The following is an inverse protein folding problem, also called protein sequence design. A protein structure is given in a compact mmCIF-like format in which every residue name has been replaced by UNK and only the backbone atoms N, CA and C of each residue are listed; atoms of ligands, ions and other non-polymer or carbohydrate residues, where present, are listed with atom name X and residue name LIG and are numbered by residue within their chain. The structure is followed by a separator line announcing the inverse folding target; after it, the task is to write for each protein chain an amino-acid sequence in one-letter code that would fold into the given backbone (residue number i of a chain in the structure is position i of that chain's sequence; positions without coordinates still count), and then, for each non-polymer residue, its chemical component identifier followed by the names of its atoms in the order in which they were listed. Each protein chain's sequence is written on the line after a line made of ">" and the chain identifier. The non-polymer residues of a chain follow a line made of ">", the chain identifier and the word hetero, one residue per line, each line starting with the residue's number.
data_IF_938960119430
#
_entry.id   IF_938960119430
#
_cell.length_a   1.000
_cell.length_b   1.000
_cell.length_c   1.000
_cell.angle_alpha   90.00
_cell.angle_beta   90.00
_cell.angle_gamma   90.00
#
_symmetry.space_group_name_H-M   'P 1'
#
loop_
_entity.id
_entity.type
_entity.pdbx_description
1 polymer ?
#
# COMPACT_ATOMS: atom_id res chain seq x y z
N UNK A 1 -15.86 -49.44 13.82
CA UNK A 1 -15.95 -49.55 12.05
C UNK A 1 -16.75 -48.96 11.63
N UNK A 2 -17.07 -48.25 10.55
CA UNK A 2 -17.11 -47.32 9.26
C UNK A 2 -17.05 -45.96 10.26
N UNK A 3 -16.62 -44.75 8.97
CA UNK A 3 -16.17 -44.59 7.58
C UNK A 3 -15.21 -43.68 7.68
N UNK A 4 -14.25 -43.70 6.88
CA UNK A 4 -12.74 -42.72 6.22
C UNK A 4 -12.85 -43.67 4.92
N UNK A 5 -13.96 -43.22 4.08
CA UNK A 5 -13.55 -43.41 2.48
C UNK A 5 -14.03 -41.92 2.09
N UNK A 6 -12.72 -41.03 1.48
CA UNK A 6 -13.50 -39.99 0.18
C UNK A 6 -12.16 -38.78 0.51
N UNK A 7 -11.04 -38.92 0.66
CA UNK A 7 -10.49 -38.24 0.45
C UNK A 7 -8.79 -38.26 -0.29
N UNK A 8 -8.81 -39.14 -0.76
CA UNK A 8 -7.81 -39.73 -2.14
C UNK A 8 -7.85 -39.53 -3.54
N UNK A 9 -9.34 -39.56 -3.81
CA UNK A 9 -9.70 -39.96 -5.32
C UNK A 9 -9.23 -38.64 -6.21
N UNK A 10 -9.31 -37.21 -5.59
CA UNK A 10 -9.49 -35.85 -6.39
C UNK A 10 -7.75 -35.22 -6.36
N UNK A 11 -7.11 -36.36 -6.81
CA UNK A 11 -5.85 -35.67 -6.54
C UNK A 11 -4.89 -35.16 -8.03
N UNK A 12 -5.58 -35.92 -9.00
CA UNK A 12 -4.82 -36.14 -10.14
C UNK A 12 -5.86 -35.66 -11.79
N UNK A 13 -7.01 -35.08 -11.24
CA UNK A 13 -7.95 -34.68 -12.85
C UNK A 13 -7.50 -33.10 -12.41
N UNK A 14 -7.49 -32.35 -11.30
CA UNK A 14 -7.30 -30.87 -11.33
C UNK A 14 -6.50 -30.25 -11.77
N UNK A 15 -4.65 -31.23 -12.19
CA UNK A 15 -3.53 -31.15 -12.55
C UNK A 15 -3.92 -30.18 -14.42
N UNK A 16 -4.83 -30.30 -14.69
CA UNK A 16 -4.81 -30.49 -16.36
C UNK A 16 -5.79 -28.68 -16.22
N UNK A 17 -4.94 -28.21 -16.85
CA UNK A 17 -4.89 -26.89 -17.37
C UNK A 17 -4.48 -24.80 -16.64
N UNK A 18 -3.59 -25.34 -15.18
CA UNK A 18 -3.50 -23.99 -14.93
C UNK A 18 -2.26 -23.56 -15.63
N UNK A 19 -2.95 -22.90 -17.08
CA UNK A 19 -2.24 -22.36 -18.57
C UNK A 19 -2.44 -21.28 -18.70
N UNK A 20 -2.99 -20.54 -17.83
CA UNK A 20 -3.59 -18.86 -17.79
C UNK A 20 -3.66 -18.95 -16.57
N UNK A 21 -3.51 -17.32 -16.88
CA UNK A 21 -3.72 -16.33 -14.92
C UNK A 21 -5.34 -16.44 -15.04
N UNK A 22 -6.06 -16.45 -15.50
CA UNK A 22 -7.41 -16.81 -14.83
C UNK A 22 -7.71 -18.07 -14.02
N UNK A 23 -7.08 -19.08 -14.29
CA UNK A 23 -7.35 -20.38 -14.34
C UNK A 23 -6.47 -20.15 -12.72
N UNK A 24 -5.58 -20.17 -12.99
CA UNK A 24 -3.93 -19.79 -11.91
C UNK A 24 -4.91 -19.05 -10.39
N UNK A 25 -5.58 -17.74 -11.07
CA UNK A 25 -6.22 -16.89 -9.85
C UNK A 25 -7.66 -17.38 -9.30
N UNK A 26 -7.94 -18.31 -10.05
CA UNK A 26 -9.55 -19.00 -9.32
C UNK A 26 -8.75 -20.09 -8.42
N UNK A 27 -7.51 -20.83 -8.63
CA UNK A 27 -7.48 -21.85 -7.82
C UNK A 27 -6.59 -21.45 -6.66
N UNK A 28 -5.64 -20.00 -6.62
CA UNK A 28 -5.18 -19.19 -5.75
C UNK A 28 -6.25 -18.88 -4.98
N UNK A 29 -7.39 -18.26 -5.30
CA UNK A 29 -8.49 -17.83 -4.30
C UNK A 29 -9.37 -18.80 -3.62
N UNK A 30 -9.85 -20.15 -3.95
CA UNK A 30 -10.11 -21.20 -3.60
C UNK A 30 -8.83 -22.05 -2.44
N UNK A 31 -8.11 -22.04 -2.64
CA UNK A 31 -6.64 -22.91 -2.27
C UNK A 31 -6.17 -22.47 -1.31
N UNK A 32 -6.15 -21.11 -1.09
CA UNK A 32 -5.65 -19.70 -0.37
C UNK A 32 -6.06 -20.36 1.17
N UNK A 33 -4.85 -21.10 2.27
CA UNK A 33 -5.00 -21.20 3.21
C UNK A 33 -5.73 -20.50 4.47
N UNK A 34 -5.88 -19.21 4.07
CA UNK A 34 -6.84 -18.59 4.87
C UNK A 34 -7.66 -17.67 3.28
N UNK A 35 -9.08 -17.66 3.93
CA UNK A 35 -9.80 -16.49 2.73
C UNK A 35 -9.02 -15.59 2.21
N UNK A 36 -9.01 -14.91 1.04
CA UNK A 36 -8.20 -14.38 0.62
C UNK A 36 -9.40 -12.60 1.03
N UNK A 37 -8.42 -12.05 1.34
CA UNK A 37 -9.51 -10.34 1.55
C UNK A 37 -9.69 -9.55 0.55
N UNK A 38 -11.40 -9.63 0.20
CA UNK A 38 -11.94 -8.97 -1.01
C UNK A 38 -11.17 -7.97 -1.49
N UNK A 39 -9.96 -6.98 -1.28
CA UNK A 39 -8.98 -6.08 -1.79
C UNK A 39 -7.85 -6.92 -2.51
N UNK A 40 -7.52 -7.84 -1.83
CA UNK A 40 -6.64 -8.56 -2.32
C UNK A 40 -7.25 -9.54 -3.75
N UNK A 41 -8.29 -10.06 -3.58
CA UNK A 41 -8.62 -10.79 -5.07
C UNK A 41 -9.34 -9.49 -5.68
N UNK A 42 -9.44 -8.17 -5.90
CA UNK A 42 -9.51 -7.16 -6.32
C UNK A 42 -8.32 -6.63 -7.28
N UNK A 43 -7.39 -6.47 -6.41
CA UNK A 43 -5.86 -6.56 -7.16
C UNK A 43 -5.02 -7.09 -7.72
N UNK A 44 -4.99 -8.75 -7.70
CA UNK A 44 -5.10 -9.66 -8.19
C UNK A 44 -5.84 -9.89 -9.67
N UNK A 45 -6.97 -9.68 -9.69
CA UNK A 45 -7.53 -9.35 -10.87
C UNK A 45 -7.64 -8.57 -11.55
N UNK A 46 -7.39 -7.21 -10.91
CA UNK A 46 -6.93 -6.20 -11.75
C UNK A 46 -5.94 -6.34 -12.87
N UNK A 47 -4.52 -7.22 -12.06
CA UNK A 47 -3.81 -7.50 -12.53
C UNK A 47 -3.32 -8.57 -13.95
N UNK A 48 -4.68 -9.66 -13.28
CA UNK A 48 -4.77 -10.78 -14.20
C UNK A 48 -5.25 -10.05 -15.75
N UNK A 49 -6.16 -9.25 -15.40
CA UNK A 49 -7.34 -8.29 -16.29
C UNK A 49 -6.31 -7.36 -17.40
N UNK A 50 -4.97 -6.54 -16.59
CA UNK A 50 -3.77 -6.04 -17.31
C UNK A 50 -3.08 -6.90 -18.03
N UNK A 51 -2.55 -7.89 -17.82
CA UNK A 51 -1.41 -8.77 -18.54
C UNK A 51 -2.09 -9.46 -19.42
N UNK A 52 -3.26 -9.68 -19.13
CA UNK A 52 -4.39 -10.36 -20.01
C UNK A 52 -4.78 -11.86 -19.20
N UNK A 53 -6.24 -12.19 -19.54
CA UNK A 53 -6.99 -13.09 -18.95
C UNK A 53 -6.73 -14.52 -18.82
N UNK A 54 -6.61 -14.65 -20.41
CA UNK A 54 -6.07 -15.71 -21.56
C UNK A 54 -4.98 -15.91 -21.36
N UNK A 55 -3.60 -15.06 -21.34
CA UNK A 55 -2.65 -14.99 -21.12
C UNK A 55 -1.60 -16.53 -20.59
N UNK A 56 -0.57 -16.60 -21.04
CA UNK A 56 -0.06 -18.01 -20.53
C UNK A 56 0.99 -17.36 -20.02
N UNK A 57 0.97 -18.49 -18.14
CA UNK A 57 1.71 -17.81 -17.18
C UNK A 57 3.47 -17.94 -17.49
N UNK A 58 3.80 -18.66 -18.62
CA UNK A 58 5.01 -19.19 -18.84
C UNK A 58 6.08 -17.87 -19.59
N UNK A 59 4.41 -17.49 -20.14
CA UNK A 59 4.93 -16.05 -21.42
C UNK A 59 5.46 -14.77 -20.83
N UNK A 60 5.35 -15.03 -19.77
CA UNK A 60 4.66 -13.49 -18.70
C UNK A 60 6.36 -13.10 -18.63
N UNK A 61 6.48 -12.08 -18.76
CA UNK A 61 8.05 -11.35 -19.00
C UNK A 61 8.49 -10.78 -17.67
N UNK A 62 9.26 -10.33 -17.02
CA UNK A 62 9.82 -9.58 -15.77
C UNK A 62 9.29 -8.19 -16.28
N UNK A 63 9.61 -7.44 -17.55
CA UNK A 63 9.30 -6.49 -18.13
C UNK A 63 8.07 -5.56 -18.06
N UNK A 64 6.94 -7.02 -18.66
CA UNK A 64 5.52 -6.57 -18.29
C UNK A 64 5.16 -6.62 -16.82
N UNK A 65 5.46 -7.23 -16.17
CA UNK A 65 5.36 -7.07 -14.22
C UNK A 65 5.43 -5.77 -14.31
N UNK A 66 7.09 -5.16 -14.66
CA UNK A 66 7.44 -3.67 -14.33
C UNK A 66 6.31 -2.55 -14.68
N UNK A 67 6.01 -2.79 -16.38
CA UNK A 67 5.35 -1.75 -16.89
C UNK A 67 3.76 -1.84 -15.86
N UNK A 68 3.54 -3.17 -15.75
CA UNK A 68 2.30 -3.36 -14.95
C UNK A 68 2.28 -2.88 -13.42
N UNK A 69 3.35 -2.66 -13.14
CA UNK A 69 4.07 -1.58 -11.55
C UNK A 69 3.96 -0.21 -11.61
N UNK A 70 4.22 0.36 -12.60
CA UNK A 70 4.38 1.74 -13.03
C UNK A 70 2.61 2.00 -13.27
N UNK A 71 1.60 1.21 -14.18
CA UNK A 71 0.39 1.41 -13.96
C UNK A 71 -0.54 1.18 -12.33
N UNK A 72 -0.13 0.26 -12.00
CA UNK A 72 0.02 0.04 -10.62
C UNK A 72 0.02 1.97 -9.51
N UNK A 73 0.55 2.00 -9.37
CA UNK A 73 1.49 3.21 -8.88
C UNK A 73 0.76 4.25 -9.24
N UNK A 74 0.36 4.29 -10.61
CA UNK A 74 -0.63 5.85 -10.54
C UNK A 74 -2.08 6.15 -10.25
N UNK A 75 -2.11 4.51 -10.06
CA UNK A 75 -3.69 4.50 -9.46
C UNK A 75 -3.74 3.91 -7.50
N UNK A 76 -2.46 4.10 -7.17
CA UNK A 76 -2.51 3.10 -5.71
C UNK A 76 -1.95 4.20 -4.98
N UNK A 77 -2.98 4.77 -3.94
CA UNK A 77 -2.21 5.76 -2.95
C UNK A 77 -0.91 4.98 -1.69
N UNK A 78 0.17 5.80 -1.74
CA UNK A 78 1.10 5.24 -1.08
C UNK A 78 1.05 4.75 0.27
N UNK A 79 0.36 4.57 1.09
CA UNK A 79 -0.16 4.25 2.06
C UNK A 79 -0.75 2.96 2.20
N UNK A 80 -1.76 2.94 1.41
CA UNK A 80 -2.09 1.37 0.98
C UNK A 80 -1.54 0.48 -0.16
N UNK A 81 -0.66 0.84 -0.97
CA UNK A 81 0.56 0.42 -1.64
C UNK A 81 1.33 -0.65 -0.93
N UNK A 82 2.05 -0.63 -0.01
CA UNK A 82 2.94 -2.36 0.38
C UNK A 82 1.55 -3.24 0.58
N UNK A 83 0.42 -3.26 1.26
CA UNK A 83 -0.38 -3.85 1.43
C UNK A 83 -0.60 -4.56 0.45
N UNK A 84 -1.08 -3.64 -0.89
CA UNK A 84 -1.85 -3.84 -1.98
C UNK A 84 -0.27 -4.87 -3.17
N UNK A 85 0.83 -4.72 -2.93
CA UNK A 85 2.19 -5.08 -3.36
C UNK A 85 2.35 -6.31 -3.05
N UNK A 86 1.80 -6.28 -1.37
CA UNK A 86 2.27 -7.71 -0.38
C UNK A 86 1.27 -8.50 -1.25
N UNK A 87 -0.28 -8.64 -1.80
CA UNK A 87 -1.32 -9.34 -1.97
C UNK A 87 -0.94 -9.81 -3.27
N UNK A 88 -0.12 -9.20 -4.36
CA UNK A 88 0.22 -9.65 -5.56
C UNK A 88 1.41 -10.55 -5.48
N UNK A 89 2.16 -10.20 -4.83
CA UNK A 89 3.78 -10.68 -4.83
C UNK A 89 3.42 -12.26 -3.64
N UNK A 90 2.39 -12.31 -3.27
CA UNK A 90 1.91 -13.48 -2.76
C UNK A 90 1.49 -14.47 -3.57
N UNK A 91 0.58 -13.81 -4.77
CA UNK A 91 -0.04 -14.30 -5.84
C UNK A 91 1.48 -14.66 -7.10
N UNK A 92 2.27 -13.92 -7.39
CA UNK A 92 3.12 -13.86 -8.06
C UNK A 92 4.51 -15.56 -7.62
N UNK A 93 4.52 -15.28 -6.19
CA UNK A 93 5.22 -16.31 -5.24
C UNK A 93 4.14 -17.59 -5.69
N UNK A 94 3.43 -17.70 -5.23
CA UNK A 94 2.56 -18.70 -5.52
C UNK A 94 2.68 -19.65 -7.53
N UNK A 95 2.64 -18.83 -8.56
CA UNK A 95 3.05 -19.06 -9.67
C UNK A 95 4.14 -19.28 -9.84
N UNK A 96 5.40 -18.75 -9.17
CA UNK A 96 6.18 -19.55 -8.96
C UNK A 96 6.54 -20.79 -8.06
N UNK A 97 6.15 -21.24 -6.74
CA UNK A 97 6.15 -22.38 -6.37
C UNK A 97 4.97 -23.26 -7.02
N UNK A 98 4.65 -23.45 -8.06
CA UNK A 98 4.02 -23.93 -8.51
C UNK A 98 4.29 -24.34 -10.11
N UNK A 99 5.48 -24.24 -10.04
CA UNK A 99 6.61 -23.51 -11.29
C UNK A 99 5.79 -23.65 -13.05
N UNK A 100 4.96 -22.94 -12.34
CA UNK A 100 4.09 -21.99 -13.67
C UNK A 100 4.81 -21.06 -13.94
N UNK A 101 5.64 -20.33 -13.68
CA UNK A 101 6.36 -18.86 -14.30
C UNK A 101 7.55 -19.27 -14.36
N UNK A 102 8.28 -18.31 -15.27
CA UNK A 102 9.81 -17.99 -15.85
C UNK A 102 10.72 -17.74 -14.92
N UNK A 103 10.76 -17.70 -13.80
CA UNK A 103 11.49 -17.15 -12.78
C UNK A 103 10.90 -16.03 -11.79
N UNK A 104 11.43 -15.25 -11.10
CA UNK A 104 11.02 -14.10 -10.04
C UNK A 104 10.57 -13.31 -10.07
N UNK A 105 9.44 -13.31 -10.98
CA UNK A 105 8.18 -12.21 -11.44
C UNK A 105 7.76 -11.17 -10.15
N UNK A 106 8.13 -11.55 -8.91
CA UNK A 106 7.78 -10.63 -7.60
C UNK A 106 8.48 -10.01 -7.30
N UNK A 107 9.60 -10.11 -7.91
CA UNK A 107 10.59 -9.13 -7.68
C UNK A 107 10.63 -8.16 -8.61
N UNK A 108 10.31 -8.11 -9.87
CA UNK A 108 10.07 -7.01 -10.49
C UNK A 108 8.50 -6.02 -10.40
N UNK A 109 7.77 -6.41 -9.36
CA UNK A 109 6.90 -5.19 -8.74
C UNK A 109 7.54 -4.26 -7.77
N UNK A 110 7.71 -3.25 -8.43
CA UNK A 110 8.51 -1.82 -7.32
C UNK A 110 7.69 -0.94 -7.22
N UNK A 111 7.07 -0.72 -6.34
CA UNK A 111 6.15 0.48 -6.47
C UNK A 111 7.61 1.55 -6.55
N UNK A 112 7.34 2.77 -7.07
CA UNK A 112 8.30 4.20 -6.32
C UNK A 112 7.91 4.34 -4.77
N UNK A 113 8.60 3.42 -4.09
CA UNK A 113 8.16 3.98 -2.41
C UNK A 113 8.11 5.44 -2.42
N UNK A 114 7.02 6.26 -2.07
CA UNK A 114 7.06 7.66 -1.60
C UNK A 114 8.11 7.18 -0.61
N UNK A 115 8.92 8.87 -0.28
CA UNK A 115 9.88 9.17 0.25
C UNK A 115 9.67 8.49 1.53
N UNK A 116 8.56 9.17 1.83
CA UNK A 116 7.91 8.47 3.91
C UNK A 116 8.53 7.28 4.06
N UNK A 117 8.41 6.18 3.20
CA UNK A 117 9.06 5.05 3.88
C UNK A 117 10.49 5.20 4.10
N UNK A 118 10.98 6.25 3.11
CA UNK A 118 13.11 6.23 3.44
C UNK A 118 12.83 6.88 5.01
N UNK A 119 12.17 8.22 4.66
CA UNK A 119 12.39 9.21 5.88
C UNK A 119 11.58 8.32 7.04
N UNK A 120 10.85 7.66 7.29
CA UNK A 120 10.47 6.65 8.58
C UNK A 120 11.63 5.71 8.72
N UNK A 121 12.35 5.15 8.01
CA UNK A 121 13.14 3.89 7.87
C UNK A 121 14.85 4.62 8.54
N UNK A 122 14.96 5.96 7.80
CA UNK A 122 16.28 7.08 7.92
C UNK A 122 15.82 7.26 9.50
N UNK A 123 14.57 7.41 10.14
CA UNK A 123 14.15 8.20 11.77
C UNK A 123 14.51 6.84 12.30
N UNK A 124 14.09 5.54 11.99
CA UNK A 124 14.18 4.42 12.66
C UNK A 124 15.81 4.03 12.82
N UNK A 125 16.69 4.38 12.04
CA UNK A 125 18.03 4.35 11.42
C UNK A 125 19.07 5.23 12.43
N UNK A 126 18.11 6.64 12.42
CA UNK A 126 18.78 7.57 13.59
C UNK A 126 17.87 7.33 14.55
N UNK A 127 17.93 6.25 15.17
CA UNK A 127 17.21 6.31 16.75
C UNK A 127 18.13 7.03 17.56
N UNK A 128 19.34 7.94 16.99
CA UNK A 128 19.76 8.64 17.73
C UNK A 128 20.11 9.95 17.41
N UNK A 129 18.96 10.38 16.60
CA UNK A 129 19.08 11.69 15.80
C UNK A 129 17.76 12.58 16.38
N UNK A 130 17.70 13.27 17.31
CA UNK A 130 16.53 14.01 18.26
C UNK A 130 15.99 15.00 17.08
N UNK A 131 15.21 15.22 16.65
CA UNK A 131 14.78 16.27 15.94
C UNK A 131 14.60 17.38 15.93
N UNK A 132 15.37 18.50 16.46
CA UNK A 132 15.43 19.62 16.71
C UNK A 132 14.20 20.43 15.96
N UNK A 133 13.22 20.81 16.78
CA UNK A 133 12.75 21.62 16.38
C UNK A 133 12.46 23.23 17.57
N UNK A 134 12.37 24.27 16.96
CA UNK A 134 12.16 25.62 17.65
C UNK A 134 10.74 25.18 18.57
N UNK A 135 10.48 26.37 19.51
CA UNK A 135 8.98 25.95 20.15
C UNK A 135 8.26 26.72 19.24
N UNK A 136 8.84 27.53 18.44
CA UNK A 136 7.08 27.89 17.32
C UNK A 136 6.98 26.49 16.10
N UNK A 137 7.70 25.87 15.91
CA UNK A 137 7.74 25.04 15.02
C UNK A 137 7.16 23.84 15.77
N UNK A 138 7.38 23.95 17.03
CA UNK A 138 6.22 22.79 17.08
C UNK A 138 4.94 23.24 17.78
N UNK A 139 4.72 24.27 18.32
CA UNK A 139 3.40 24.87 18.65
C UNK A 139 2.85 25.08 16.69
N UNK A 140 3.52 25.44 15.88
CA UNK A 140 2.90 25.48 14.71
C UNK A 140 2.57 23.39 14.11
N UNK A 141 3.40 22.60 14.00
CA UNK A 141 3.04 21.35 14.08
C UNK A 141 1.86 21.03 15.05
N UNK A 142 1.21 21.17 16.28
CA UNK A 142 0.61 20.73 16.74
C UNK A 142 -0.49 21.46 16.26
N UNK A 143 -0.38 23.27 16.29
CA UNK A 143 -1.90 23.84 15.67
C UNK A 143 -2.36 22.63 14.37
N UNK A 144 -1.47 22.71 12.95
CA UNK A 144 -1.49 21.72 11.96
C UNK A 144 -2.19 20.54 12.81
N UNK A 145 -1.92 19.54 13.35
CA UNK A 145 -2.24 18.80 14.46
C UNK A 145 -3.84 18.62 13.96
N UNK A 146 -3.99 19.68 15.39
CA UNK A 146 -5.31 20.31 15.88
C UNK A 146 -6.63 20.41 14.72
N UNK A 147 -6.11 20.98 13.60
CA UNK A 147 -6.80 21.74 12.18
C UNK A 147 -6.79 20.44 11.68
N UNK A 148 -6.25 19.65 11.43
CA UNK A 148 -6.45 17.93 10.69
C UNK A 148 -7.10 17.45 11.19
N UNK A 149 -7.12 17.14 12.43
CA UNK A 149 -8.21 16.47 13.32
C UNK A 149 -9.74 16.89 13.59
N UNK A 150 -9.74 17.86 13.36
CA UNK A 150 -11.04 18.94 13.44
C UNK A 150 -11.67 18.79 12.48
N UNK A 151 -11.05 18.49 11.23
CA UNK A 151 -11.15 18.80 9.66
C UNK A 151 -12.08 17.40 9.73
N UNK A 152 -11.05 16.21 10.36
CA UNK A 152 -11.50 14.46 10.02
C UNK A 152 -12.93 14.21 9.94
N UNK A 153 -13.93 14.67 11.21
CA UNK A 153 -15.09 14.65 10.93
C UNK A 153 -16.10 15.04 9.56
N UNK A 154 -15.71 16.16 9.13
CA UNK A 154 -16.22 16.88 8.20
C UNK A 154 -15.79 15.82 6.86
N UNK A 155 -15.37 15.43 7.03
CA UNK A 155 -14.78 14.34 5.50
C UNK A 155 -14.98 13.28 5.42
N UNK A 156 -15.44 12.77 6.85
CA UNK A 156 -16.33 11.66 7.10
C UNK A 156 -17.63 12.16 6.83
N UNK A 157 -17.95 12.95 7.15
CA UNK A 157 -20.08 13.14 6.94
C UNK A 157 -19.58 13.64 5.52
N UNK A 158 -18.27 13.71 4.46
CA UNK A 158 -18.79 14.07 3.36
C UNK A 158 -19.06 13.13 2.41
N UNK A 159 -17.89 12.27 2.85
CA UNK A 159 -18.18 10.28 2.58
C UNK A 159 -19.10 9.96 2.79
N UNK A 160 -19.70 9.98 3.95
CA UNK A 160 -21.69 8.91 4.18
C UNK A 160 -22.16 9.76 3.54
N UNK A 161 -22.41 10.95 3.15
CA UNK A 161 -23.10 11.69 1.82
C UNK A 161 -22.88 11.17 0.42
N UNK A 162 -21.67 11.25 0.28
CA UNK A 162 -21.29 10.80 -1.10
C UNK A 162 -21.75 8.99 -1.25
N UNK A 163 -21.44 8.61 -0.61
CA UNK A 163 -21.75 6.92 0.07
C UNK A 163 -23.35 6.64 -0.02
N UNK A 164 -24.27 7.62 0.16
CA UNK A 164 -25.70 7.46 0.46
C UNK A 164 -26.14 7.52 -1.24
N UNK A 165 -25.82 7.98 -2.10
CA UNK A 165 -25.84 8.47 -3.44
C UNK A 165 -26.07 7.16 -4.25
N UNK A 166 -25.92 6.15 -3.56
CA UNK A 166 -26.26 4.67 -4.09
C UNK A 166 -25.65 4.13 -5.44
N UNK A 167 -24.74 4.52 -6.40
CA UNK A 167 -24.01 3.90 -6.97
C UNK A 167 -22.25 4.20 -6.47
N UNK A 168 -22.44 2.72 -6.53
CA UNK A 168 -20.94 2.34 -5.82
C UNK A 168 -20.03 1.75 -6.62
N UNK A 169 -20.22 1.34 -7.83
CA UNK A 169 -19.62 0.78 -8.82
C UNK A 169 -18.97 1.92 -9.82
N UNK A 170 -19.29 3.39 -9.59
CA UNK A 170 -18.49 4.41 -10.93
C UNK A 170 -18.70 5.36 -10.34
N UNK A 171 -18.56 5.75 -9.10
CA UNK A 171 -18.77 6.99 -7.91
C UNK A 171 -17.64 8.25 -7.96
N UNK A 172 -17.09 8.72 -8.89
CA UNK A 172 -15.97 9.02 -8.60
C UNK A 172 -16.03 10.15 -7.83
N UNK A 173 -17.07 10.78 -7.04
CA UNK A 173 -17.03 11.54 -5.88
C UNK A 173 -16.89 11.04 -4.72
N UNK A 174 -17.17 9.81 -4.83
CA UNK A 174 -16.69 8.67 -3.51
C UNK A 174 -15.32 8.89 -3.34
N UNK A 175 -14.71 8.24 -4.30
CA UNK A 175 -13.60 7.72 -4.37
C UNK A 175 -12.52 8.82 -4.10
N UNK A 176 -13.07 10.05 -4.31
CA UNK A 176 -12.06 11.10 -4.34
C UNK A 176 -12.44 11.75 -2.65
N UNK A 177 -13.30 11.52 -2.09
CA UNK A 177 -13.67 12.07 -0.86
C UNK A 177 -12.75 10.68 0.40
N UNK A 178 -12.75 9.52 -0.08
CA UNK A 178 -12.03 8.69 0.40
C UNK A 178 -10.33 8.91 0.32
N UNK A 179 -10.00 9.26 -0.73
CA UNK A 179 -8.55 9.72 -0.77
C UNK A 179 -8.83 10.66 -0.45
N UNK A 180 -9.60 12.31 -0.15
CA UNK A 180 -8.82 13.23 0.29
C UNK A 180 -9.25 12.54 2.19
N UNK A 181 -9.93 11.83 2.86
CA UNK A 181 -9.54 11.03 4.21
C UNK A 181 -8.08 10.44 4.24
N UNK A 182 -7.86 9.72 3.29
CA UNK A 182 -6.53 9.05 3.25
C UNK A 182 -5.18 9.66 3.10
N UNK A 183 -5.65 11.30 2.48
CA UNK A 183 -4.37 12.16 2.37
C UNK A 183 -4.42 12.99 4.12
N UNK A 184 -5.56 13.23 4.46
CA UNK A 184 -5.45 13.82 5.86
C UNK A 184 -4.85 13.14 7.29
N UNK A 185 -5.18 11.47 7.02
CA UNK A 185 -4.43 10.45 7.79
C UNK A 185 -3.54 10.67 7.82
N UNK A 186 -2.49 10.40 6.74
CA UNK A 186 -1.29 10.49 6.36
C UNK A 186 -0.79 11.24 6.72
N UNK A 187 -1.37 12.54 7.15
CA UNK A 187 -0.69 14.11 7.37
C UNK A 187 -0.92 14.08 8.78
N UNK A 188 -1.93 13.54 9.50
CA UNK A 188 -1.68 13.49 10.80
C UNK A 188 -0.55 12.33 11.69
N UNK A 189 -0.45 11.11 10.79
CA UNK A 189 0.70 10.43 11.01
C UNK A 189 1.77 10.84 11.04
N UNK A 190 2.03 11.97 10.03
CA UNK A 190 3.37 11.98 10.18
C UNK A 190 3.71 13.36 10.66
N UNK A 191 3.26 14.29 11.46
CA UNK A 191 2.81 14.74 12.07
C UNK A 191 3.19 14.47 13.31
N UNK A 192 2.59 13.49 13.98
CA UNK A 192 2.30 12.54 15.36
C UNK A 192 3.87 11.81 15.44
N UNK A 193 4.66 11.41 14.13
CA UNK A 193 5.70 10.83 14.29
C UNK A 193 6.73 11.67 14.28
N UNK A 194 6.55 13.18 14.02
CA UNK A 194 7.59 14.39 14.02
C UNK A 194 7.53 15.03 15.39
N UNK A 195 6.54 15.30 16.24
CA UNK A 195 5.93 15.44 17.37
C UNK A 195 6.42 14.34 18.58
N UNK A 196 6.57 13.41 18.10
CA UNK A 196 7.11 12.38 19.07
C UNK A 196 8.42 12.14 18.92
N UNK A 197 9.50 12.39 18.30
CA UNK A 197 10.68 12.42 17.74
C UNK A 197 11.13 13.77 18.57
N UNK A 198 10.75 14.81 18.72
CA UNK A 198 10.82 16.34 18.83
C UNK A 198 11.40 16.80 19.87
N UNK A 199 12.97 17.38 19.70
CA UNK A 199 13.41 17.84 21.07
C UNK A 199 12.70 19.53 20.53
N UNK A 200 12.77 20.36 21.87
CA UNK A 200 12.65 21.21 21.35
C UNK A 200 14.18 22.34 22.00
N UNK A 201 14.17 22.77 20.76
CA UNK A 201 15.73 23.95 20.84
C UNK A 201 15.21 25.35 21.07
N UNK A 202 16.25 26.18 22.07
CA UNK A 202 15.94 27.63 21.80
C UNK A 202 17.03 28.12 21.35
N UNK A 203 16.92 28.87 20.20
CA UNK A 203 17.74 29.59 19.52
C UNK A 203 18.27 30.81 20.52
N UNK A 204 18.47 30.66 21.18
CA UNK A 204 19.73 31.88 22.07
C UNK A 204 21.05 31.01 22.25
N UNK A 205 21.25 29.84 22.15
CA UNK A 205 22.21 28.70 22.81
C UNK A 205 23.65 28.62 21.74
N UNK A 206 23.01 28.43 20.77
CA UNK A 206 24.16 27.96 20.10
C UNK A 206 24.78 28.86 19.22
N UNK A 207 26.07 29.33 18.76
CA UNK A 207 26.89 30.57 18.14
C UNK A 207 26.94 29.76 16.82
N UNK A 208 26.96 30.82 15.87
CA UNK A 208 27.51 30.65 14.28
C UNK A 208 27.33 29.60 13.11
N UNK A 209 26.77 28.60 13.97
CA UNK A 209 26.02 27.47 13.26
C UNK A 209 24.76 27.71 13.10
N UNK A 210 25.00 27.59 10.90
CA UNK A 210 23.29 27.87 10.63
C UNK A 210 22.38 26.31 10.67
N UNK A 211 21.37 26.62 11.88
CA UNK A 211 21.15 25.30 11.66
C UNK A 211 19.61 25.50 11.17
N UNK A 212 18.67 24.27 10.79
CA UNK A 212 17.69 24.29 10.44
C UNK A 212 16.41 25.17 11.09
N UNK A 213 16.21 26.31 10.36
CA UNK A 213 15.44 27.42 11.86
C UNK A 213 16.11 28.43 11.67
N UNK A 214 17.38 28.37 11.12
CA UNK A 214 17.99 30.17 11.05
C UNK A 214 17.53 31.12 10.30
N UNK A 215 16.19 32.23 10.47
CA UNK A 215 16.10 32.86 9.44
C UNK A 215 16.90 33.76 8.89
N UNK A 216 17.41 33.05 7.33
CA UNK A 216 18.13 34.46 6.75
C UNK A 216 17.42 35.43 6.20
N UNK A 217 17.73 36.04 6.28
CA UNK A 217 17.37 37.58 5.51
C UNK A 217 18.67 37.57 4.35
N UNK A 218 18.18 37.97 3.04
CA UNK A 218 18.69 38.02 2.19
C UNK A 218 19.05 39.81 2.21
#
# INVERSE_FOLDING_TARGET
>A
MTKIKNSEENSLEDQLELTDLTSAFKYYVQNSPRKLNNVAQQEIGRMVRWIGPEREIKTITPSEIGAYSDEFAKRTSTDTAPQKVAYIKKFLTFLKNNELSSGNLASHLRMKKSNVGKITKKLEATKGEEINLTEAGYKDYEKQLKDYKTEMPKLAEEVRKAAADGDIRENAPLDAAREKIEMVNSKIYEIEAILKVANIIDSSSQGDQIVIGSKVSV
#
